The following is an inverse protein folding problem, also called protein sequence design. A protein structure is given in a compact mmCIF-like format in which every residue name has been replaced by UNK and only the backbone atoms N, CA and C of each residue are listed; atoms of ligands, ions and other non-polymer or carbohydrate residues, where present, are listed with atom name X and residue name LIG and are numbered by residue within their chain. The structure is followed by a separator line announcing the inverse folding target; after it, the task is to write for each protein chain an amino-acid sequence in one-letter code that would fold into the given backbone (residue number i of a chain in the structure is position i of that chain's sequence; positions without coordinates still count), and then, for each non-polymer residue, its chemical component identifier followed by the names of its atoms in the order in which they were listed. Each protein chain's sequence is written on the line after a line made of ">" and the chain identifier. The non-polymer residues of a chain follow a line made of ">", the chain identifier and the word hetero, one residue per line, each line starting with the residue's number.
data_IF_102364628233
#
_entry.id   IF_102364628233
#
_cell.length_a   1.000
_cell.length_b   1.000
_cell.length_c   1.000
_cell.angle_alpha   90.00
_cell.angle_beta   90.00
_cell.angle_gamma   90.00
#
_symmetry.space_group_name_H-M   'P 1'
#
loop_
_entity.id
_entity.type
_entity.pdbx_description
1 polymer ?
#
# COMPACT_ATOMS: atom_id res chain seq x y z
N UNK A 1 -13.55 -2.44 -6.65
CA UNK A 1 -13.96 -1.63 -6.45
C UNK A 1 -13.64 -0.37 -6.33
N UNK A 2 -14.74 0.76 -6.66
CA UNK A 2 -14.39 2.12 -7.14
C UNK A 2 -14.72 3.09 -6.11
N UNK A 3 -14.31 4.08 -5.66
CA UNK A 3 -12.91 4.95 -6.78
C UNK A 3 -11.66 4.19 -5.96
N UNK A 4 -11.27 2.87 -5.58
CA UNK A 4 -10.33 2.45 -5.02
C UNK A 4 -9.55 3.15 -3.87
N UNK A 5 -8.28 2.82 -3.43
CA UNK A 5 -7.51 3.40 -2.07
C UNK A 5 -7.16 5.31 -2.43
N UNK A 6 -7.40 5.69 -0.86
CA UNK A 6 -7.68 6.94 -1.78
C UNK A 6 -6.57 7.59 -1.41
N UNK A 7 -5.84 8.99 -1.36
CA UNK A 7 -5.09 9.65 0.02
C UNK A 7 -5.30 9.62 1.26
N UNK A 8 -6.64 9.68 1.29
CA UNK A 8 -7.09 9.73 2.82
C UNK A 8 -6.94 8.84 3.30
N UNK A 9 -6.67 7.57 2.98
CA UNK A 9 -7.23 6.03 3.27
C UNK A 9 -5.25 6.16 4.19
N UNK A 10 -4.36 6.68 3.74
CA UNK A 10 -2.89 6.79 3.66
C UNK A 10 -2.15 7.87 4.43
N UNK A 11 -3.24 8.87 4.75
CA UNK A 11 -1.96 10.02 5.38
C UNK A 11 -1.52 9.37 6.85
N UNK A 12 -2.14 8.83 7.68
CA UNK A 12 -1.96 8.26 9.11
C UNK A 12 -0.42 7.30 8.65
N UNK A 13 -0.76 6.61 7.59
CA UNK A 13 1.08 5.91 7.20
C UNK A 13 2.15 6.85 6.73
N UNK A 14 1.94 7.98 6.38
CA UNK A 14 2.07 9.41 5.63
C UNK A 14 3.22 9.79 6.59
N UNK A 15 2.38 10.53 7.76
CA UNK A 15 2.50 11.25 9.35
C UNK A 15 3.34 10.17 10.11
N UNK A 16 3.09 9.09 9.67
CA UNK A 16 4.46 7.62 10.57
C UNK A 16 5.48 7.81 10.29
N UNK A 17 5.70 8.11 8.72
CA UNK A 17 7.39 8.11 7.90
C UNK A 17 7.69 7.06 8.01
N UNK A 18 6.75 6.21 7.00
CA UNK A 18 7.24 4.86 6.68
C UNK A 18 8.20 5.30 5.16
N UNK A 19 8.79 4.33 5.00
CA UNK A 19 9.84 4.79 3.04
C UNK A 19 8.92 3.12 2.73
N UNK A 20 8.22 2.79 2.66
CA UNK A 20 7.61 1.97 2.06
C UNK A 20 6.42 1.61 2.40
N UNK A 21 5.37 1.87 1.14
CA UNK A 21 3.71 1.19 1.42
C UNK A 21 3.29 0.29 0.21
N UNK A 22 3.18 -0.67 0.99
CA UNK A 22 2.38 -2.27 0.53
C UNK A 22 0.87 -1.70 0.65
N UNK A 23 0.21 -2.14 -0.66
CA UNK A 23 -1.20 -1.68 -1.15
C UNK A 23 -1.87 -3.10 -1.50
N UNK A 24 -2.21 -4.07 -0.52
CA UNK A 24 -3.12 -5.39 -0.91
C UNK A 24 -3.92 -5.16 -1.65
N UNK A 25 -4.47 -5.19 -2.95
CA UNK A 25 -5.86 -5.16 -4.03
C UNK A 25 -6.99 -5.80 -3.73
N UNK A 26 -6.64 -6.89 -3.10
CA UNK A 26 -7.95 -8.09 -3.00
C UNK A 26 -7.68 -8.98 -3.77
N UNK A 27 -7.84 -10.20 -3.13
CA UNK A 27 -7.43 -11.51 -4.15
C UNK A 27 -7.85 -11.57 -5.58
N UNK A 28 -8.57 -10.53 -5.77
CA UNK A 28 -8.78 -10.68 -7.31
C UNK A 28 -8.63 -9.48 -7.96
N UNK A 29 -7.80 -8.82 -6.82
CA UNK A 29 -7.42 -7.26 -7.86
C UNK A 29 -8.34 -6.29 -8.00
N UNK A 30 -9.76 -6.47 -7.50
CA UNK A 30 -10.80 -5.59 -7.85
C UNK A 30 -10.45 -4.25 -7.16
N UNK A 31 -9.75 -4.19 -5.84
CA UNK A 31 -10.13 -2.96 -5.52
C UNK A 31 -8.60 -2.23 -6.16
N UNK A 32 -9.16 -0.94 -7.05
CA UNK A 32 -8.27 -0.13 -7.93
C UNK A 32 -7.43 0.85 -7.02
N UNK A 33 -6.05 0.93 -7.51
CA UNK A 33 -5.13 2.14 -6.94
C UNK A 33 -5.47 3.57 -7.70
N UNK A 34 -6.04 4.40 -7.85
CA UNK A 34 -5.62 5.18 -8.78
C UNK A 34 -3.85 5.83 -8.53
N UNK A 35 -3.64 6.28 -10.18
CA UNK A 35 -2.24 7.16 -10.34
C UNK A 35 -2.37 8.06 -9.19
N UNK A 36 -3.62 9.09 -8.60
CA UNK A 36 -3.21 9.89 -7.99
C UNK A 36 -2.78 9.15 -6.38
N UNK A 37 -3.19 8.56 -5.88
CA UNK A 37 -2.98 7.65 -4.67
C UNK A 37 -1.23 7.43 -4.64
N UNK A 38 -0.80 6.79 -6.26
CA UNK A 38 0.54 6.38 -5.62
C UNK A 38 1.09 7.56 -5.79
N UNK A 39 0.82 8.62 -6.83
CA UNK A 39 1.52 9.97 -6.73
C UNK A 39 1.36 10.90 -5.43
N UNK A 40 0.86 10.76 -5.08
CA UNK A 40 0.63 11.28 -3.69
C UNK A 40 1.62 10.28 -2.21
N UNK A 41 1.89 9.49 -2.65
CA UNK A 41 2.78 8.53 -1.83
C UNK A 41 4.14 8.84 -2.39
N UNK A 42 4.79 8.89 -3.45
CA UNK A 42 6.38 9.54 -4.33
C UNK A 42 6.10 10.79 -4.47
N UNK A 43 5.50 11.73 -3.78
CA UNK A 43 5.72 13.29 -3.73
C UNK A 43 5.91 13.19 -2.56
N UNK A 44 5.93 12.09 -1.68
CA UNK A 44 6.16 12.39 0.00
C UNK A 44 7.36 11.35 0.05
N UNK A 45 8.18 10.89 -0.61
CA UNK A 45 9.02 10.03 -0.70
C UNK A 45 9.15 8.68 -0.28
N UNK A 46 8.14 7.90 -0.77
CA UNK A 46 7.45 6.64 -0.58
C UNK A 46 7.45 5.89 -1.31
N UNK A 47 7.94 4.85 -1.46
CA UNK A 47 8.24 3.74 -2.83
C UNK A 47 6.92 2.63 -1.94
N UNK A 48 6.37 2.48 -3.10
CA UNK A 48 5.05 2.38 -3.63
C UNK A 48 4.93 0.84 -4.09
N UNK A 49 4.40 -0.66 -3.67
CA UNK A 49 4.01 -1.62 -4.06
C UNK A 49 2.41 -2.15 -4.37
N UNK A 50 1.79 -2.52 -4.91
CA UNK A 50 0.92 -2.13 -5.35
C UNK A 50 0.42 -3.57 -6.04
N UNK A 51 -0.28 -4.79 -5.44
CA UNK A 51 0.30 -6.31 -4.69
C UNK A 51 -1.30 -6.85 -4.48
N UNK A 52 -1.51 -8.01 -5.82
CA UNK A 52 -2.84 -9.31 -5.00
C UNK A 52 -2.37 -9.32 -3.37
N UNK A 53 -3.14 -9.52 -2.26
CA UNK A 53 -3.13 -9.39 -0.94
C UNK A 53 -2.17 -10.24 -0.26
N UNK A 54 -1.96 -11.86 -1.21
CA UNK A 54 -1.41 -12.65 -0.22
C UNK A 54 0.04 -12.35 -0.92
N UNK A 55 0.12 -12.22 -1.90
CA UNK A 55 1.68 -11.61 -2.38
C UNK A 55 2.34 -9.96 -1.46
N UNK A 56 1.04 -9.37 -1.15
CA UNK A 56 1.18 -7.98 -0.83
C UNK A 56 1.96 -8.41 1.29
N UNK A 57 0.91 -9.41 1.42
CA UNK A 57 1.80 -9.57 2.68
C UNK A 57 3.03 -10.19 2.87
N UNK A 58 3.69 -11.29 2.11
CA UNK A 58 4.53 -11.90 1.73
C UNK A 58 5.55 -11.01 1.96
N UNK A 59 5.57 -9.51 0.82
CA UNK A 59 6.60 -8.82 0.84
C UNK A 59 6.40 -7.86 2.02
N UNK A 60 5.35 -7.70 2.75
CA UNK A 60 5.33 -6.63 3.51
C UNK A 60 5.88 -7.41 4.82
N UNK A 61 6.10 -8.66 4.83
CA UNK A 61 6.48 -9.27 6.10
C UNK A 61 8.06 -9.27 5.77
N UNK A 62 8.48 -9.69 4.38
CA UNK A 62 9.67 -9.59 3.76
C UNK A 62 10.55 -8.65 3.78
N UNK A 63 10.03 -7.26 3.85
CA UNK A 63 10.14 -5.87 4.26
C UNK A 63 10.37 -5.50 5.48
N UNK A 64 9.59 -5.88 6.67
CA UNK A 64 9.53 -5.45 7.89
C UNK A 64 10.83 -6.54 8.83
N UNK A 65 10.74 -7.96 8.47
CA UNK A 65 11.79 -8.51 8.85
C UNK A 65 13.37 -8.09 8.46
N UNK A 66 13.16 -7.47 7.31
CA UNK A 66 14.66 -6.70 7.21
C UNK A 66 14.40 -5.34 7.50
N UNK A 67 14.00 -5.03 8.30
CA UNK A 67 14.18 -3.51 9.28
C UNK A 67 13.79 -2.63 8.33
N UNK A 68 13.12 -2.27 7.16
CA UNK A 68 12.62 -1.45 6.60
C UNK A 68 11.27 -0.74 7.24
N UNK A 69 11.18 0.43 7.51
CA UNK A 69 10.33 0.98 7.79
C UNK A 69 8.59 0.79 6.73
N UNK A 70 8.01 -0.06 7.22
CA UNK A 70 6.78 -0.52 5.62
C UNK A 70 5.36 -0.15 6.82
N UNK A 71 5.09 0.46 5.79
CA UNK A 71 3.12 0.70 5.81
C UNK A 71 2.51 -0.32 5.48
N UNK A 72 1.34 -0.19 5.59
CA UNK A 72 0.82 -0.94 4.72
C UNK A 72 -0.95 -1.16 4.80
N UNK A 73 -1.45 -1.06 3.44
CA UNK A 73 -2.94 -1.53 3.67
C UNK A 73 -3.95 -2.56 2.56
N UNK A 74 -4.42 -3.37 3.48
CA UNK A 74 -4.96 -4.65 3.06
C UNK A 74 -6.69 -5.25 2.61
N UNK A 75 -6.60 -5.37 1.57
CA UNK A 75 -8.03 -5.70 1.32
C UNK A 75 -7.96 -7.18 1.30
N UNK A 76 -9.00 -7.94 1.90
CA UNK A 76 -8.27 -9.25 2.60
C UNK A 76 -9.82 -9.77 1.29
N UNK A 77 -10.31 -9.56 0.82
CA UNK A 77 -11.53 -9.85 0.69
C UNK A 77 -11.45 -9.78 -1.39
N UNK A 78 -12.79 -9.24 -2.38
CA UNK A 78 -12.79 -9.33 -3.36
C UNK A 78 -11.67 -7.85 -3.99
#
# INVERSE_FOLDING_TARGET
>A
HSPGVQPADLEEIVKKGVKTVVIGRGMSEALQVPASTVDYLKKNGIDVLVLQTEKAVAEYNALAAQGVKVGGVFHSTC
#
